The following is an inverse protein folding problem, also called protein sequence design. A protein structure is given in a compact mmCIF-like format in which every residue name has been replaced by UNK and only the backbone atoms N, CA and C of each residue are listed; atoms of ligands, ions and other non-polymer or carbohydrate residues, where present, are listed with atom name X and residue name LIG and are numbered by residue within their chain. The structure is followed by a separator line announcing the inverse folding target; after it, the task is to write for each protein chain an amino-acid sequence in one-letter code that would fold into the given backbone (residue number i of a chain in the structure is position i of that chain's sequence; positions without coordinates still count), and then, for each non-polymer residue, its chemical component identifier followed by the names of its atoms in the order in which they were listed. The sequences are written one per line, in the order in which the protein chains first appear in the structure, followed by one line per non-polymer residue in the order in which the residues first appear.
data_IF_682983660814
#
_entry.id   IF_682983660814
#
_cell.length_a   1.000
_cell.length_b   1.000
_cell.length_c   1.000
_cell.angle_alpha   90.00
_cell.angle_beta   90.00
_cell.angle_gamma   90.00
#
_symmetry.space_group_name_H-M   'P 1'
#
loop_
_entity.id
_entity.type
_entity.pdbx_description
1 polymer ?
#
# COMPACT_ATOMS: atom_id res chain seq x y z
N UNK A 1 7.46 7.29 -10.30
CA UNK A 1 7.31 8.13 -11.52
C UNK A 1 5.84 8.61 -12.50
N UNK A 2 5.12 7.46 -11.75
CA UNK A 2 3.70 7.87 -12.17
C UNK A 2 3.33 9.28 -12.05
N UNK A 3 3.11 9.52 -10.51
CA UNK A 3 2.55 10.72 -9.99
C UNK A 3 3.35 11.92 -10.35
N UNK A 4 4.78 11.43 -9.96
CA UNK A 4 6.10 12.57 -10.29
C UNK A 4 5.35 13.22 -11.57
N UNK A 5 5.33 12.37 -12.73
CA UNK A 5 5.13 13.03 -14.17
C UNK A 5 3.45 13.84 -14.39
N UNK A 6 2.92 13.76 -13.20
CA UNK A 6 1.67 14.53 -13.41
C UNK A 6 1.66 15.42 -12.21
N UNK A 7 3.21 15.75 -11.56
CA UNK A 7 2.82 16.92 -11.08
C UNK A 7 2.80 16.63 -9.42
N UNK A 8 2.93 15.51 -8.81
CA UNK A 8 2.94 15.23 -7.44
C UNK A 8 4.09 14.82 -6.80
N UNK A 9 4.29 15.78 -5.14
CA UNK A 9 5.68 15.70 -4.84
C UNK A 9 5.71 14.14 -4.05
N UNK A 10 7.11 13.56 -4.39
CA UNK A 10 6.81 11.97 -3.90
C UNK A 10 7.80 11.53 -3.10
N UNK A 11 7.64 11.20 -1.88
CA UNK A 11 8.43 11.47 -0.61
C UNK A 11 8.69 9.80 -0.61
N UNK A 12 9.72 9.36 -0.73
CA UNK A 12 10.18 7.61 -0.54
C UNK A 12 10.87 7.50 0.71
N UNK A 13 10.25 6.40 1.88
CA UNK A 13 10.47 6.73 3.06
C UNK A 13 11.90 5.45 2.71
N UNK A 14 12.42 5.21 1.62
CA UNK A 14 13.48 4.86 1.89
C UNK A 14 13.30 4.28 0.06
N UNK A 15 14.72 4.25 -0.47
CA UNK A 15 15.40 4.07 -1.94
C UNK A 15 16.22 3.21 -1.89
N UNK A 16 16.51 2.09 -1.05
CA UNK A 16 16.94 0.77 -1.15
C UNK A 16 17.05 -0.10 -0.04
N UNK A 17 17.48 -1.19 -0.32
CA UNK A 17 16.92 -2.08 0.25
C UNK A 17 17.62 -2.68 2.02
N UNK A 18 17.52 -1.20 3.07
CA UNK A 18 18.16 -1.29 4.00
C UNK A 18 16.58 -0.47 4.98
N UNK A 19 16.68 -0.97 5.55
CA UNK A 19 15.76 -0.21 7.05
C UNK A 19 16.34 0.88 7.64
N UNK A 20 15.14 1.79 8.28
CA UNK A 20 15.73 3.11 8.66
C UNK A 20 16.53 2.87 9.69
N UNK A 21 16.49 2.19 10.72
CA UNK A 21 17.33 2.01 12.38
C UNK A 21 18.39 1.97 12.25
N UNK A 22 19.55 2.47 13.15
CA UNK A 22 20.49 2.99 13.34
C UNK A 22 21.40 2.11 13.46
N UNK A 23 22.45 2.38 12.90
CA UNK A 23 23.30 1.36 12.32
C UNK A 23 24.04 0.00 13.71
N UNK A 24 24.04 0.94 14.53
CA UNK A 24 24.19 0.16 16.19
C UNK A 24 23.01 -0.60 16.64
N UNK A 25 22.14 0.04 16.29
CA UNK A 25 21.04 -1.04 16.48
C UNK A 25 20.95 -2.55 16.15
N UNK A 26 21.18 -3.16 17.37
CA UNK A 26 20.98 -4.69 17.60
C UNK A 26 19.69 -5.62 17.53
N UNK A 27 19.37 -6.80 16.50
CA UNK A 27 18.17 -7.59 16.99
C UNK A 27 17.57 -7.13 16.13
N UNK A 28 17.09 -8.00 15.17
CA UNK A 28 15.69 -7.39 13.96
C UNK A 28 14.40 -7.22 14.96
N UNK A 29 13.55 -7.69 15.73
CA UNK A 29 12.66 -6.68 16.85
C UNK A 29 12.84 -5.44 16.86
N UNK A 30 14.23 -5.51 17.08
CA UNK A 30 14.34 -3.15 17.96
C UNK A 30 14.83 -2.73 16.59
N UNK A 31 15.25 -3.39 15.47
CA UNK A 31 15.40 -2.72 14.19
C UNK A 31 14.03 -2.14 13.22
N UNK A 32 13.30 -3.33 13.95
CA UNK A 32 12.00 -3.52 13.06
C UNK A 32 11.11 -2.11 13.81
N UNK A 33 10.86 -1.78 14.70
CA UNK A 33 10.44 -0.94 15.43
C UNK A 33 10.74 0.10 15.69
N UNK A 34 12.02 0.26 15.26
CA UNK A 34 12.62 1.86 15.18
C UNK A 34 12.46 2.23 13.93
N UNK A 35 12.70 1.22 12.88
CA UNK A 35 12.11 1.52 11.34
C UNK A 35 10.96 1.93 10.99
N UNK A 36 9.88 1.31 11.76
CA UNK A 36 8.42 1.61 11.74
C UNK A 36 8.36 3.66 12.55
N UNK A 37 8.96 3.31 13.47
CA UNK A 37 8.98 4.70 14.64
C UNK A 37 9.09 5.93 13.48
N UNK A 38 10.63 5.71 12.71
CA UNK A 38 11.04 6.72 11.88
C UNK A 38 10.42 6.77 10.73
N UNK A 39 9.65 5.90 10.22
CA UNK A 39 8.68 5.85 9.12
C UNK A 39 7.24 7.05 9.10
N UNK A 40 6.99 6.49 10.50
CA UNK A 40 5.80 6.99 10.97
C UNK A 40 5.95 8.75 11.48
N UNK A 41 7.47 9.04 11.64
CA UNK A 41 7.44 10.50 11.96
C UNK A 41 7.96 10.91 10.36
N UNK A 42 8.56 10.57 9.27
CA UNK A 42 8.16 11.34 8.16
C UNK A 42 6.93 11.40 7.99
N UNK A 43 6.08 10.51 7.73
CA UNK A 43 4.49 9.94 7.65
C UNK A 43 3.56 11.75 8.39
N UNK A 44 4.06 11.79 9.47
CA UNK A 44 3.08 12.48 10.56
C UNK A 44 4.07 14.14 10.67
N UNK A 45 5.11 14.17 10.06
CA UNK A 45 5.82 15.61 10.24
C UNK A 45 5.74 16.28 8.65
N UNK A 46 5.16 15.64 7.91
CA UNK A 46 5.17 16.63 6.40
C UNK A 46 3.97 16.58 6.17
N UNK A 47 3.26 17.70 5.52
CA UNK A 47 1.85 17.45 5.77
C UNK A 47 1.75 16.95 3.99
N UNK A 48 1.59 15.77 4.42
CA UNK A 48 1.52 14.70 3.31
C UNK A 48 -0.25 14.78 3.07
N UNK A 49 -0.93 14.56 1.65
CA UNK A 49 -2.04 14.33 1.63
C UNK A 49 -2.45 12.97 1.82
N UNK A 50 -1.38 11.84 1.40
CA UNK A 50 -1.43 10.69 1.86
C UNK A 50 -0.50 9.66 1.18
N UNK A 51 -0.49 8.58 2.28
CA UNK A 51 0.40 7.76 2.44
C UNK A 51 0.09 6.63 1.88
N UNK A 52 1.14 5.65 1.14
CA UNK A 52 0.69 4.49 0.55
C UNK A 52 1.59 3.54 0.99
N UNK A 53 1.61 2.26 1.37
CA UNK A 53 2.54 1.35 1.84
C UNK A 53 1.96 0.28 1.15
N UNK A 54 3.64 -0.33 0.70
CA UNK A 54 3.25 -1.40 -0.67
C UNK A 54 3.67 -2.35 0.10
N UNK A 55 3.39 -3.73 -0.03
CA UNK A 55 3.57 -4.74 1.17
C UNK A 55 2.98 -5.97 -0.22
N UNK A 56 4.46 -6.89 -0.14
CA UNK A 56 4.12 -8.47 -0.69
C UNK A 56 3.88 -9.55 0.66
N UNK A 57 2.41 -9.93 0.67
CA UNK A 57 2.03 -10.63 1.81
C UNK A 57 2.98 -11.91 1.96
N UNK A 58 3.01 -12.41 3.00
CA UNK A 58 3.43 -14.05 3.12
C UNK A 58 3.04 -14.73 4.31
N UNK A 59 2.26 -15.61 4.30
CA UNK A 59 1.81 -16.34 5.22
C UNK A 59 1.90 -17.70 5.09
N UNK A 60 1.51 -19.14 6.02
CA UNK A 60 2.10 -20.60 5.70
C UNK A 60 1.07 -21.07 5.12
N UNK A 61 1.02 -20.46 4.22
CA UNK A 61 -0.03 -21.26 3.15
C UNK A 61 0.20 -20.47 1.31
N UNK A 62 -0.12 -21.74 0.83
CA UNK A 62 0.60 -21.38 -0.85
C UNK A 62 -1.09 -21.18 -1.54
N UNK A 63 -2.06 -21.33 -0.72
CA UNK A 63 -3.43 -21.10 -1.10
C UNK A 63 -4.00 -19.93 -1.58
N UNK A 64 -3.72 -19.13 -0.58
CA UNK A 64 -4.28 -17.26 -0.99
C UNK A 64 -3.39 -16.65 -2.01
N UNK A 65 -4.14 -15.96 -2.65
CA UNK A 65 -3.60 -15.28 -3.76
C UNK A 65 -4.48 -13.56 -3.88
N UNK A 66 -4.09 -12.94 -5.01
CA UNK A 66 -4.79 -11.59 -5.21
C UNK A 66 -4.89 -10.65 -4.20
N UNK A 67 -4.47 -9.37 -4.67
CA UNK A 67 -4.21 -8.02 -3.75
C UNK A 67 -5.52 -8.27 -2.90
N UNK A 68 -5.30 -7.07 -1.67
CA UNK A 68 -6.19 -6.33 -0.97
C UNK A 68 -5.72 -5.27 -0.08
N UNK A 69 -6.22 -4.08 -0.37
CA UNK A 69 -5.78 -2.60 0.29
C UNK A 69 -6.24 -2.82 1.64
N UNK A 70 -5.46 -2.54 2.55
CA UNK A 70 -6.44 -2.18 4.10
C UNK A 70 -6.12 -0.84 4.64
N UNK A 71 -7.40 -0.36 5.51
CA UNK A 71 -7.03 0.75 5.99
C UNK A 71 -7.67 0.91 7.69
N UNK A 72 -6.90 2.01 7.88
CA UNK A 72 -7.26 2.22 9.51
C UNK A 72 -8.46 3.10 9.26
N UNK A 73 -9.67 2.56 10.41
CA UNK A 73 -11.38 3.24 9.99
C UNK A 73 -11.48 4.71 10.90
N UNK A 74 -10.48 5.20 11.36
CA UNK A 74 -10.34 6.35 11.91
C UNK A 74 -10.58 7.93 11.17
N UNK A 75 -10.29 7.85 10.01
CA UNK A 75 -10.74 8.65 8.92
C UNK A 75 -11.70 8.05 7.79
N UNK A 76 -12.29 8.81 7.53
CA UNK A 76 -13.09 8.59 6.21
C UNK A 76 -12.67 8.40 4.75
N UNK A 77 -11.54 9.14 4.60
CA UNK A 77 -10.42 9.29 3.96
C UNK A 77 -9.76 7.95 3.24
N UNK A 78 -9.47 7.77 4.28
CA UNK A 78 -8.25 6.18 4.54
C UNK A 78 -9.29 5.40 3.50
N UNK A 79 -10.71 5.18 3.61
CA UNK A 79 -11.40 4.34 3.46
C UNK A 79 -11.84 4.51 1.75
N UNK A 80 -12.37 5.72 1.53
CA UNK A 80 -12.39 6.32 0.51
C UNK A 80 -10.88 6.04 -0.99
N UNK A 81 -10.06 6.35 0.25
CA UNK A 81 -9.04 6.01 -0.76
C UNK A 81 -8.53 4.56 -0.90
N UNK A 82 -7.93 3.56 -0.30
CA UNK A 82 -8.06 2.30 0.00
C UNK A 82 -9.33 1.28 -0.92
N UNK A 83 -10.91 2.13 -1.30
CA UNK A 83 -11.65 1.48 -2.26
C UNK A 83 -11.45 1.72 -2.94
N UNK A 84 -10.64 3.16 -3.86
CA UNK A 84 -10.51 3.47 -5.36
C UNK A 84 -9.32 2.43 -5.32
N UNK A 85 -8.04 2.22 -5.03
CA UNK A 85 -6.96 1.87 -5.39
C UNK A 85 -7.29 0.14 -5.35
N UNK A 86 -8.32 -0.09 -4.90
CA UNK A 86 -8.78 -1.95 -4.48
C UNK A 86 -9.26 -1.92 -6.01
N UNK A 87 -10.44 -0.99 -6.10
CA UNK A 87 -11.04 -0.96 -7.46
C UNK A 87 -10.21 -1.19 -8.67
N UNK A 88 -8.98 -0.31 -9.17
CA UNK A 88 -7.97 -0.44 -10.05
C UNK A 88 -7.68 -1.84 -9.92
N UNK A 89 -6.60 -2.42 -8.69
CA UNK A 89 -6.30 -3.79 -8.45
C UNK A 89 -7.27 -4.54 -9.07
N UNK A 90 -8.61 -4.82 -8.76
CA UNK A 90 -9.60 -5.66 -9.21
C UNK A 90 -9.91 -5.58 -10.63
N UNK A 91 -9.73 -4.31 -11.08
CA UNK A 91 -10.07 -4.21 -12.45
C UNK A 91 -8.72 -4.80 -13.54
N UNK A 92 -7.43 -4.52 -13.80
CA UNK A 92 -6.70 -4.01 -14.02
C UNK A 92 -5.49 -5.61 -13.61
N UNK A 93 -5.57 -6.35 -12.58
CA UNK A 93 -5.07 -7.21 -12.18
C UNK A 93 -5.73 -8.62 -12.85
N UNK A 94 -7.20 -8.48 -12.21
CA UNK A 94 -8.18 -9.64 -12.71
C UNK A 94 -7.73 -10.63 -11.48
N UNK A 95 -7.09 -10.34 -10.58
CA UNK A 95 -6.16 -12.07 -9.48
C UNK A 95 -7.34 -12.13 -8.25
N UNK A 96 -8.20 -10.85 -8.02
CA UNK A 96 -8.80 -10.67 -6.86
C UNK A 96 -10.35 -10.18 -6.68
N UNK A 97 -11.24 -10.77 -5.70
CA UNK A 97 -12.94 -10.28 -6.14
C UNK A 97 -12.89 -9.14 -4.55
N UNK A 98 -11.91 -9.35 -3.94
CA UNK A 98 -11.44 -8.82 -2.35
C UNK A 98 -12.15 -7.23 -2.47
N UNK A 99 -12.72 -6.79 -1.28
CA UNK A 99 -12.96 -5.28 -1.00
C UNK A 99 -12.06 -5.10 -0.64
N UNK A 100 -11.58 -3.77 -0.32
CA UNK A 100 -10.80 -2.60 0.91
C UNK A 100 -11.30 -3.20 2.26
N UNK A 101 -10.60 -3.51 3.38
CA UNK A 101 -11.07 -3.43 3.87
C UNK A 101 -10.42 -3.31 5.30
N UNK A 102 -11.37 -2.68 6.86
CA UNK A 102 -10.78 -2.25 7.76
C UNK A 102 -9.45 -2.71 8.59
N UNK A 103 -8.59 -2.32 8.55
CA UNK A 103 -7.66 -3.29 9.83
C UNK A 103 -6.79 -2.22 11.00
N UNK A 104 -6.85 -2.78 12.31
CA UNK A 104 -6.69 -1.73 13.47
C UNK A 104 -5.63 -2.23 14.27
N UNK A 105 -4.96 -3.07 13.23
CA UNK A 105 -3.43 -4.04 14.48
C UNK A 105 -1.98 -3.41 13.37
N UNK A 106 -2.31 -2.23 12.59
CA UNK A 106 -1.43 -2.02 11.91
C UNK A 106 -0.79 -1.13 12.00
N UNK A 107 0.38 -1.01 12.90
CA UNK A 107 0.77 0.30 13.61
C UNK A 107 0.71 1.35 12.72
N UNK A 108 1.69 1.46 11.70
CA UNK A 108 1.54 2.75 10.81
C UNK A 108 0.12 3.40 10.44
N UNK A 109 -0.93 2.78 10.13
CA UNK A 109 -1.80 2.84 9.58
C UNK A 109 -2.79 3.80 11.25
N UNK A 110 -2.38 2.70 12.27
CA UNK A 110 -3.47 3.45 13.16
C UNK A 110 -2.88 4.63 13.85
N UNK A 111 -1.15 4.86 13.55
CA UNK A 111 -0.56 5.99 14.74
C UNK A 111 -0.59 7.30 13.68
N UNK A 112 -0.87 6.54 11.92
CA UNK A 112 -0.50 8.03 11.07
C UNK A 112 -1.33 8.86 11.58
N UNK A 113 -1.61 10.71 11.44
CA UNK A 113 -1.90 11.28 11.50
C UNK A 113 -3.12 12.19 10.10
N UNK A 114 -2.37 11.66 9.04
CA UNK A 114 -2.21 12.02 7.47
C UNK A 114 -2.83 10.74 7.16
N UNK A 115 -4.20 10.89 5.92
CA UNK A 115 -4.98 9.95 5.46
C UNK A 115 -3.74 8.53 4.65
N UNK A 116 -4.26 7.29 4.98
CA UNK A 116 -3.31 6.43 4.34
C UNK A 116 -4.03 5.07 4.66
N UNK A 117 -3.28 4.40 3.53
CA UNK A 117 -3.42 2.85 3.14
C UNK A 117 -2.43 1.74 3.15
N UNK A 118 -3.09 0.27 3.30
CA UNK A 118 -1.44 -0.75 2.97
C UNK A 118 -2.30 -1.41 1.93
N UNK A 119 -1.31 -1.43 1.37
CA UNK A 119 -1.35 -2.47 -0.29
C UNK A 119 -0.77 -3.95 -0.08
N UNK A 120 -1.49 -4.79 -0.09
CA UNK A 120 -0.80 -5.99 0.12
C UNK A 120 -1.18 -6.51 -1.49
N UNK A 121 -0.04 -6.34 -2.15
CA UNK A 121 -0.26 -6.34 -3.66
C UNK A 121 -0.43 -7.98 -4.18
N UNK A 122 -0.44 -9.07 -3.39
CA UNK A 122 -0.16 -10.61 -3.35
C UNK A 122 0.42 -11.42 -2.35
N UNK A 123 0.72 -12.63 -2.80
CA UNK A 123 1.73 -13.18 -1.80
C UNK A 123 2.61 -14.00 -1.81
N UNK A 124 3.71 -13.73 -1.86
CA UNK A 124 5.19 -14.72 -1.99
C UNK A 124 5.07 -16.02 -1.38
N UNK A 125 4.29 -16.68 -0.71
CA UNK A 125 3.83 -17.78 -0.12
C UNK A 125 3.12 -18.61 -1.38
N UNK A 126 2.41 -17.60 -2.28
CA UNK A 126 1.76 -18.61 -3.30
C UNK A 126 3.00 -18.72 -4.67
N UNK A 127 3.41 -19.94 -5.06
CA UNK A 127 4.14 -20.05 -5.97
C UNK A 127 3.93 -18.80 -7.66
N UNK A 128 2.44 -19.20 -7.68
CA UNK A 128 2.29 -18.16 -9.05
C UNK A 128 2.39 -17.10 -9.12
N UNK A 129 2.00 -15.99 -8.17
CA UNK A 129 2.22 -14.80 -7.30
C UNK A 129 3.63 -14.43 -6.98
N UNK A 130 4.53 -15.52 -6.88
CA UNK A 130 6.09 -14.75 -6.49
C UNK A 130 6.55 -14.99 -8.17
N UNK A 131 6.47 -16.16 -8.96
CA UNK A 131 6.75 -15.71 -10.33
C UNK A 131 6.13 -14.56 -11.24
N UNK A 132 4.91 -14.38 -10.92
CA UNK A 132 4.84 -13.21 -11.82
C UNK A 132 5.34 -11.51 -11.16
N UNK A 133 5.57 -11.26 -9.76
CA UNK A 133 6.06 -10.43 -9.20
C UNK A 133 7.30 -10.35 -9.89
N UNK A 134 8.21 -11.32 -10.37
CA UNK A 134 9.56 -10.76 -11.31
C UNK A 134 9.46 -10.90 -12.57
N UNK A 135 8.05 -10.44 -12.93
CA UNK A 135 8.00 -9.77 -14.63
C UNK A 135 7.69 -8.37 -14.26
N UNK A 136 8.69 -7.41 -14.75
CA UNK A 136 8.27 -5.98 -15.11
C UNK A 136 7.07 -5.77 -15.39
N UNK A 137 6.63 -6.63 -16.46
CA UNK A 137 4.97 -6.02 -16.87
C UNK A 137 3.87 -6.54 -15.97
N UNK A 138 4.01 -7.17 -14.96
CA UNK A 138 3.15 -7.20 -13.87
C UNK A 138 3.34 -6.06 -12.53
N UNK A 139 4.98 -6.02 -12.33
CA UNK A 139 4.90 -4.46 -11.71
C UNK A 139 4.32 -3.47 -11.88
N UNK A 140 4.46 -3.07 -13.05
CA UNK A 140 4.16 -2.28 -14.10
C UNK A 140 2.46 -2.03 -13.89
N UNK A 141 1.87 -2.96 -14.10
CA UNK A 141 0.18 -3.08 -14.11
C UNK A 141 0.03 -2.81 -12.27
N UNK A 142 0.58 -3.49 -11.18
CA UNK A 142 0.28 -2.90 -9.62
C UNK A 142 0.45 -1.66 -10.03
N UNK A 143 1.93 -0.80 -10.60
CA UNK A 143 2.06 0.23 -9.97
C UNK A 143 0.66 1.34 -10.75
N UNK A 144 0.73 1.02 -11.74
CA UNK A 144 -0.28 1.64 -12.80
C UNK A 144 -1.59 2.09 -12.06
N UNK A 145 -2.01 0.91 -11.28
CA UNK A 145 -3.59 0.29 -10.32
C UNK A 145 -3.26 1.37 -9.44
N UNK A 146 -2.29 0.97 -8.38
CA UNK A 146 -2.17 1.99 -7.50
C UNK A 146 -2.02 3.86 -7.57
N UNK A 147 -1.22 4.03 -8.85
CA UNK A 147 -1.55 5.21 -9.32
C UNK A 147 -3.12 5.62 -10.22
N UNK A 148 -4.08 5.27 -10.59
CA UNK A 148 -5.19 4.97 -10.99
C UNK A 148 -6.20 5.23 -9.91
N UNK A 149 -5.78 4.56 -8.93
CA UNK A 149 -6.58 4.55 -7.45
C UNK A 149 -6.51 6.10 -6.96
N UNK A 150 -5.12 6.22 -6.82
CA UNK A 150 -4.63 7.40 -5.67
C UNK A 150 -5.48 8.95 -7.17
N UNK A 151 -5.02 8.86 -8.44
CA UNK A 151 -5.60 9.92 -9.19
C UNK A 151 -7.14 10.06 -8.85
N UNK A 152 -8.13 8.94 -8.56
CA UNK A 152 -9.58 8.91 -8.20
C UNK A 152 -10.13 9.31 -7.35
N UNK A 153 -9.15 9.18 -6.57
CA UNK A 153 -9.40 9.47 -5.00
C UNK A 153 -9.06 11.05 -4.66
N UNK A 154 -8.21 12.06 -5.67
CA UNK A 154 -8.34 13.40 -5.96
C UNK A 154 -8.83 13.80 -6.50
N UNK A 155 -9.04 13.44 -7.60
CA UNK A 155 -10.16 14.06 -8.22
C UNK A 155 -11.74 13.88 -8.00
N UNK A 156 -11.92 12.99 -6.96
CA UNK A 156 -12.76 12.83 -6.07
C UNK A 156 -14.18 12.09 -7.12
N UNK A 157 -13.60 11.13 -7.62
CA UNK A 157 -14.75 10.57 -8.57
C UNK A 157 -15.86 9.91 -7.83
N UNK A 158 -17.02 9.65 -8.51
CA UNK A 158 -18.07 8.33 -8.09
C UNK A 158 -17.47 7.32 -7.61
N UNK A 159 -17.41 6.79 -6.92
CA UNK A 159 -17.74 5.05 -6.42
C UNK A 159 -18.51 4.73 -7.21
N UNK A 160 -17.60 3.23 -8.15
CA UNK A 160 -18.31 2.46 -8.78
C UNK A 160 -19.56 1.75 -8.44
N UNK A 161 -20.79 2.08 -8.23
CA UNK A 161 -21.90 0.96 -7.54
C UNK A 161 -21.90 -0.23 -8.28
N UNK A 162 -22.27 -1.09 -7.07
CA UNK A 162 -22.44 -2.49 -7.18
C UNK A 162 -23.22 -3.21 -8.96
N UNK A 163 -23.94 -2.44 -9.27
CA UNK A 163 -25.05 -2.54 -10.35
C UNK A 163 -24.47 -2.59 -11.55
N UNK A 164 -23.17 -1.65 -12.08
CA UNK A 164 -22.04 -1.84 -13.45
C UNK A 164 -21.37 -3.59 -13.60
#
# INVERSE_FOLDING_TARGET
DYLQQHGALVIMTRETDKDLAAADTRGYSRRKVEDLKKRLLMINNDDNDLFVSIHLNAIHSAQWSGAQTFYAPHYQENAKAAKFIQEELRKNLGNTTRKAKPINSIYILKNAKNPGVLVEVGFLSNPREKENFKKDSYQESIAVSIYQGIIRYYTNEKELTETD
#
